data_IF_397170978980
#
_entry.id   IF_397170978980
#
_cell.length_a   1.000
_cell.length_b   1.000
_cell.length_c   1.000
_cell.angle_alpha   90.00
_cell.angle_beta   90.00
_cell.angle_gamma   90.00
#
_symmetry.space_group_name_H-M   'P 1'
#
loop_
_entity.id
_entity.type
_entity.pdbx_description
1 polymer ?
#
# COMPACT_ATOMS: atom_id res chain seq x y z
N UNK A 1 -10.37 13.55 -19.64
CA UNK A 1 -8.92 13.28 -18.83
C UNK A 1 -8.92 13.87 -17.78
N UNK A 2 -9.64 12.93 -16.23
CA UNK A 2 -8.91 13.01 -15.05
C UNK A 2 -7.98 12.86 -14.89
N UNK A 3 -6.40 13.68 -15.07
CA UNK A 3 -5.41 13.89 -14.22
C UNK A 3 -5.27 13.71 -12.85
N UNK A 4 -5.68 12.77 -12.23
CA UNK A 4 -5.51 12.44 -10.69
C UNK A 4 -4.13 13.04 -10.77
N UNK A 5 -3.91 13.72 -9.45
CA UNK A 5 -2.44 14.48 -9.29
C UNK A 5 -1.66 13.45 -8.48
N UNK A 6 -0.10 12.84 -9.37
CA UNK A 6 0.09 11.92 -8.93
C UNK A 6 1.17 12.02 -7.15
N UNK A 7 0.42 11.59 -6.60
CA UNK A 7 1.08 12.04 -4.67
C UNK A 7 1.44 10.76 -4.43
N UNK A 8 2.76 11.25 -3.45
CA UNK A 8 3.40 10.15 -3.23
C UNK A 8 3.79 10.34 -1.86
N UNK A 9 2.92 8.98 -1.22
CA UNK A 9 2.45 8.89 0.84
C UNK A 9 4.05 8.30 0.90
N UNK A 10 4.59 8.75 2.19
CA UNK A 10 5.36 7.73 3.02
C UNK A 10 4.94 6.55 3.68
N UNK A 11 5.73 5.99 3.98
CA UNK A 11 5.55 4.56 4.62
C UNK A 11 4.94 4.78 6.42
N UNK A 12 5.15 5.71 6.75
CA UNK A 12 4.16 6.15 7.86
C UNK A 12 2.84 6.47 7.97
N UNK A 13 2.75 7.08 6.37
CA UNK A 13 1.73 7.48 6.47
C UNK A 13 0.43 6.66 6.07
N UNK A 14 1.03 5.75 5.31
CA UNK A 14 0.44 4.34 4.51
C UNK A 14 0.29 3.39 5.63
N UNK A 15 0.95 3.66 6.89
CA UNK A 15 0.49 2.80 7.90
C UNK A 15 -0.32 3.40 8.70
N UNK A 16 -0.81 4.50 8.82
CA UNK A 16 -1.59 4.92 9.21
C UNK A 16 -2.92 4.85 8.12
N UNK A 17 -3.11 4.85 7.40
CA UNK A 17 -4.02 4.68 6.49
C UNK A 17 -4.56 2.80 6.29
N UNK A 18 -3.89 2.06 5.85
CA UNK A 18 -4.03 0.60 5.73
C UNK A 18 -4.22 -0.28 7.23
N UNK A 19 -3.67 0.47 8.71
CA UNK A 19 -3.86 0.31 9.44
C UNK A 19 -3.21 -0.80 10.15
N UNK A 20 -2.42 -1.20 9.44
CA UNK A 20 -1.39 -1.93 10.20
C UNK A 20 0.01 -1.50 10.65
N UNK A 21 0.41 -2.88 10.96
CA UNK A 21 2.29 -2.52 11.84
C UNK A 21 2.84 -2.34 10.92
N UNK A 22 4.07 -1.44 10.76
CA UNK A 22 5.66 -1.61 10.19
C UNK A 22 5.53 -3.18 9.74
N UNK A 23 5.88 -3.76 10.30
CA UNK A 23 6.34 -5.43 10.09
C UNK A 23 5.21 -5.96 9.33
N UNK A 24 3.75 -5.57 9.55
CA UNK A 24 2.93 -6.49 8.39
C UNK A 24 2.87 -5.44 7.10
N UNK A 25 3.41 -4.25 6.65
CA UNK A 25 3.48 -3.85 5.81
C UNK A 25 5.07 -4.84 4.75
N UNK A 26 5.67 -5.13 5.80
CA UNK A 26 7.27 -5.61 4.89
C UNK A 26 6.78 -7.62 4.20
N UNK A 27 5.74 -7.55 5.36
CA UNK A 27 5.33 -8.87 5.31
C UNK A 27 4.59 -9.26 3.99
N UNK A 28 3.68 -8.12 3.65
CA UNK A 28 2.98 -8.01 2.66
C UNK A 28 3.61 -7.60 1.69
N UNK A 29 4.95 -6.71 1.85
CA UNK A 29 5.73 -6.86 0.14
C UNK A 29 6.77 -8.15 0.13
N UNK A 30 6.91 -8.35 0.98
CA UNK A 30 8.18 -10.00 1.19
C UNK A 30 7.58 -11.01 0.49
N UNK A 31 7.70 -11.22 -1.27
CA UNK A 31 7.70 -12.45 -1.75
C UNK A 31 7.80 -13.66 -1.40
N UNK A 32 8.36 -13.56 -0.37
CA UNK A 32 8.84 -15.19 0.34
C UNK A 32 8.16 -14.76 1.68
N UNK A 33 7.10 -14.34 1.89
CA UNK A 33 6.27 -14.13 3.35
C UNK A 33 5.20 -14.63 3.23
N UNK A 34 4.58 -15.38 3.96
CA UNK A 34 3.01 -16.43 3.72
C UNK A 34 1.81 -15.52 3.50
N UNK A 35 2.30 -14.48 4.06
CA UNK A 35 1.52 -13.29 4.12
C UNK A 35 1.74 -12.31 2.95
N UNK A 36 2.49 -12.11 2.09
CA UNK A 36 3.07 -11.79 0.40
C UNK A 36 1.39 -11.47 0.26
N UNK A 37 0.75 -9.94 -0.35
CA UNK A 37 0.33 -10.31 -0.78
C UNK A 37 0.67 -9.11 -2.49
N UNK A 38 -0.16 -9.85 -3.03
CA UNK A 38 0.11 -9.05 -4.73
C UNK A 38 -0.35 -7.82 -4.96
N UNK A 39 -1.35 -7.31 -3.80
CA UNK A 39 -2.38 -6.29 -4.41
C UNK A 39 -2.06 -5.09 -3.41
N UNK A 40 -1.25 -5.37 -2.96
CA UNK A 40 -0.60 -4.47 -2.06
C UNK A 40 0.39 -3.04 -2.58
N UNK A 41 -0.01 -1.79 -2.24
CA UNK A 41 1.15 -0.79 -3.30
C UNK A 41 2.39 -1.01 -2.82
N UNK A 42 2.67 -0.72 -4.17
CA UNK A 42 4.20 -1.02 -4.38
C UNK A 42 5.48 0.33 -3.85
N UNK A 43 6.23 -0.31 -3.24
CA UNK A 43 6.96 0.86 -2.85
C UNK A 43 7.92 1.75 -4.13
N UNK A 44 7.79 3.19 -4.25
CA UNK A 44 8.50 3.60 -5.58
C UNK A 44 9.81 4.01 -4.54
N UNK A 45 10.85 4.29 -5.11
CA UNK A 45 12.27 4.60 -4.57
C UNK A 45 12.69 6.27 -4.91
N UNK A 46 12.39 6.64 -3.76
CA UNK A 46 12.63 8.26 -3.56
C UNK A 46 14.22 8.70 -3.75
N UNK A 47 15.33 7.92 -3.96
CA UNK A 47 16.48 7.61 -3.71
C UNK A 47 17.41 7.81 -2.65
N UNK A 48 18.56 7.82 -2.55
CA UNK A 48 19.16 7.89 -1.09
C UNK A 48 18.91 5.94 -0.66
N UNK A 49 18.47 5.02 -1.51
CA UNK A 49 18.94 3.78 -0.88
C UNK A 49 17.83 3.48 0.22
N UNK A 50 17.12 4.12 1.09
CA UNK A 50 16.22 4.51 2.11
C UNK A 50 15.16 4.64 2.16
N UNK A 51 14.85 5.68 0.98
CA UNK A 51 13.30 6.41 0.95
C UNK A 51 12.82 5.89 -0.16
N UNK A 52 11.57 5.23 0.40
CA UNK A 52 10.04 4.88 -0.29
C UNK A 52 9.43 5.71 -0.27
N UNK A 53 8.57 5.74 -1.52
CA UNK A 53 7.03 6.06 -1.27
C UNK A 53 6.05 5.19 -1.83
N UNK A 54 5.14 5.72 -1.54
CA UNK A 54 3.32 4.57 -2.16
C UNK A 54 3.35 6.02 -3.04
N UNK A 55 2.26 5.36 -3.82
CA UNK A 55 1.26 6.13 -4.81
C UNK A 55 -0.29 6.46 -4.05
N UNK A 56 -0.83 7.39 -4.31
CA UNK A 56 -1.37 7.61 -3.30
C UNK A 56 -2.63 6.96 -3.25
N UNK A 57 -3.27 7.22 -4.77
CA UNK A 57 -4.49 6.27 -5.84
C UNK A 57 -4.35 4.45 -5.59
N UNK A 58 -2.95 4.24 -5.52
CA UNK A 58 -3.08 2.49 -5.38
C UNK A 58 -3.16 2.10 -4.14
N UNK A 59 -2.78 3.40 -2.86
CA UNK A 59 -3.08 2.86 -1.55
C UNK A 59 -4.75 2.82 -1.39
N UNK A 60 -5.41 3.88 -1.78
CA UNK A 60 -6.83 3.81 -2.08
C UNK A 60 -7.27 3.09 -2.34
N UNK A 61 -7.26 2.58 -4.17
CA UNK A 61 -7.79 1.34 -4.41
C UNK A 61 -7.55 0.23 -3.88
N UNK A 62 -6.29 -0.17 -3.12
CA UNK A 62 -6.04 -1.30 -2.11
C UNK A 62 -7.08 -1.26 -1.26
N UNK A 63 -7.02 -0.22 0.00
CA UNK A 63 -8.18 -0.01 1.06
C UNK A 63 -9.45 -0.37 0.12
N UNK A 64 -10.07 0.49 -0.93
CA UNK A 64 -10.91 0.04 -1.07
C UNK A 64 -11.59 -1.49 -1.85
N UNK A 65 -10.69 -2.22 -2.60
CA UNK A 65 -10.60 -3.73 -2.83
C UNK A 65 -10.53 -4.36 -1.33
N UNK A 66 -10.29 -3.87 -0.06
CA UNK A 66 -10.19 -4.87 0.96
C UNK A 66 -11.92 -4.79 1.51
N UNK A 67 -12.01 -3.33 1.38
CA UNK A 67 -13.73 -3.25 2.02
C UNK A 67 -15.01 -3.99 0.99
N UNK A 68 -14.53 -4.05 -0.23
CA UNK A 68 -15.13 -4.88 -1.09
C UNK A 68 -15.50 -6.00 -0.86
N UNK A 69 -14.28 -6.70 -0.64
CA UNK A 69 -13.75 -8.40 -0.22
C UNK A 69 -14.46 -8.75 0.88
N UNK A 70 -14.27 -7.76 1.85
CA UNK A 70 -14.94 -7.61 3.34
C UNK A 70 -17.07 -7.60 3.16
N UNK A 71 -17.36 -6.99 2.08
CA UNK A 71 -18.86 -6.44 2.34
C UNK A 71 -18.86 -7.84 1.48
N UNK A 72 -18.47 -8.11 0.45
CA UNK A 72 -19.23 -9.45 -0.56
C UNK A 72 -19.34 -10.89 0.21
N UNK A 73 -18.32 -10.82 1.38
CA UNK A 73 -18.24 -12.11 1.93
C UNK A 73 -19.49 -12.43 2.90
N UNK A 74 -20.08 -11.12 3.05
CA UNK A 74 -21.60 -11.14 3.83
C UNK A 74 -22.62 -11.47 3.28
#
# INVERSE_FOLDING_TARGET
MQSQPVTLIRRVELQRRVGLSKSAIYDRLDPKSTRHDPSFPRPVSLGGGRAVGFLEHEVDAYIAALVEASRAAA
#
